data_IF_017517008017
#
_entry.id   IF_017517008017
#
_cell.length_a   1.000
_cell.length_b   1.000
_cell.length_c   1.000
_cell.angle_alpha   90.00
_cell.angle_beta   90.00
_cell.angle_gamma   90.00
#
_symmetry.space_group_name_H-M   'P 1'
#
loop_
_entity.id
_entity.type
_entity.pdbx_description
1 polymer ?
#
# COMPACT_ATOMS: atom_id res chain seq x y z
N UNK A 1 -4.43 -0.71 21.34
CA UNK A 1 -4.66 0.43 20.33
C UNK A 1 -5.62 0.73 20.28
N UNK A 2 -6.42 1.67 19.47
CA UNK A 2 -7.52 1.98 18.79
C UNK A 2 -7.66 2.73 17.85
N UNK A 3 -8.30 1.82 17.06
CA UNK A 3 -8.52 2.42 15.50
C UNK A 3 -9.52 2.95 15.59
N UNK A 4 -9.54 5.01 15.16
CA UNK A 4 -10.85 4.99 14.87
C UNK A 4 -10.96 5.80 12.83
N UNK A 5 -12.06 5.56 12.67
CA UNK A 5 -12.39 6.08 11.79
C UNK A 5 -13.20 6.70 10.81
N UNK A 6 -13.44 8.43 10.19
CA UNK A 6 -14.74 9.42 10.68
C UNK A 6 -15.37 9.30 9.52
N UNK A 7 -17.02 9.03 8.72
CA UNK A 7 -17.23 8.73 7.76
C UNK A 7 -18.29 9.95 7.46
N UNK A 8 -18.25 10.70 6.32
CA UNK A 8 -18.85 11.93 6.02
C UNK A 8 -20.74 11.59 5.99
N UNK A 9 -20.79 10.08 5.91
CA UNK A 9 -22.55 10.13 6.12
C UNK A 9 -22.25 8.22 5.53
N UNK A 10 -23.46 7.15 6.10
CA UNK A 10 -23.56 6.26 5.78
C UNK A 10 -23.92 6.37 4.15
N UNK A 11 -23.11 5.29 3.48
CA UNK A 11 -23.21 4.97 2.12
C UNK A 11 -24.29 4.29 2.13
N UNK A 12 -25.72 4.17 1.82
CA UNK A 12 -26.78 3.15 1.88
C UNK A 12 -26.73 1.94 0.89
N UNK A 13 -27.16 0.97 0.92
CA UNK A 13 -26.99 -0.69 0.43
C UNK A 13 -27.40 0.05 -1.13
N UNK A 14 -28.06 0.65 -1.39
CA UNK A 14 -28.66 1.30 -2.79
C UNK A 14 -28.51 2.77 -3.10
N UNK A 15 -27.76 3.24 -2.42
CA UNK A 15 -27.22 4.62 -2.87
C UNK A 15 -25.88 5.04 -3.61
N UNK A 16 -24.85 3.90 -4.18
CA UNK A 16 -23.71 3.95 -5.04
C UNK A 16 -24.65 2.80 -6.36
N UNK A 17 -25.11 3.70 -7.77
CA UNK A 17 -25.17 3.24 -8.72
C UNK A 17 -24.58 4.01 -9.79
N UNK A 18 -24.90 3.52 -11.13
CA UNK A 18 -23.85 3.81 -12.32
C UNK A 18 -24.24 5.41 -12.67
N UNK A 19 -25.43 5.72 -12.11
CA UNK A 19 -25.83 7.08 -12.21
C UNK A 19 -26.28 8.04 -11.12
N UNK A 20 -25.98 7.38 -9.91
CA UNK A 20 -25.81 8.20 -9.20
C UNK A 20 -24.40 8.63 -8.20
N UNK A 21 -23.82 9.58 -8.65
CA UNK A 21 -22.54 9.91 -7.71
C UNK A 21 -22.60 10.94 -6.82
N UNK A 22 -22.10 10.34 -5.60
CA UNK A 22 -21.60 11.57 -4.36
C UNK A 22 -21.45 12.62 -4.88
N UNK A 23 -21.70 13.86 -4.39
CA UNK A 23 -21.87 14.79 -4.87
C UNK A 23 -20.79 15.81 -3.21
N UNK A 24 -20.04 16.04 -3.39
CA UNK A 24 -19.17 16.52 -2.57
C UNK A 24 -18.90 18.19 -2.74
N UNK A 25 -19.45 18.66 -1.97
CA UNK A 25 -19.41 20.47 -1.87
C UNK A 25 -17.49 20.87 -1.92
N UNK A 26 -17.41 21.66 -2.89
CA UNK A 26 -16.16 22.05 -2.89
C UNK A 26 -15.07 22.96 -1.78
N UNK A 27 -16.42 23.51 -0.84
CA UNK A 27 -15.86 24.23 -0.01
C UNK A 27 -16.09 23.40 1.42
N UNK A 28 -15.13 23.40 2.65
CA UNK A 28 -15.46 22.96 3.69
C UNK A 28 -15.13 24.10 4.41
N UNK A 29 -16.45 24.22 5.65
CA UNK A 29 -16.19 24.87 6.84
C UNK A 29 -16.54 24.55 8.12
N UNK A 30 -15.79 24.54 9.37
CA UNK A 30 -15.71 23.92 10.48
C UNK A 30 -17.43 24.56 11.05
N UNK A 31 -17.85 25.97 10.89
CA UNK A 31 -18.89 26.33 11.28
C UNK A 31 -20.28 25.71 10.91
N UNK A 32 -20.29 25.25 10.08
CA UNK A 32 -21.42 24.23 9.22
C UNK A 32 -20.83 22.44 9.57
N UNK A 33 -20.40 22.51 10.02
CA UNK A 33 -20.14 20.82 10.32
C UNK A 33 -21.26 19.53 10.95
N UNK A 34 -21.69 19.00 9.95
CA UNK A 34 -22.48 17.67 10.59
C UNK A 34 -21.44 16.69 11.36
N UNK A 35 -21.97 16.20 12.06
CA UNK A 35 -21.21 15.18 12.74
C UNK A 35 -20.93 13.81 12.15
N UNK A 36 -20.00 13.26 11.97
CA UNK A 36 -19.12 12.53 11.50
C UNK A 36 -19.88 10.69 11.83
N UNK A 37 -19.97 9.96 10.85
CA UNK A 37 -20.34 8.86 11.76
C UNK A 37 -18.98 7.91 12.40
N UNK A 38 -18.94 7.65 12.98
CA UNK A 38 -17.95 7.17 13.61
C UNK A 38 -17.36 5.31 13.89
N UNK A 39 -16.23 4.93 13.16
CA UNK A 39 -16.33 3.29 13.15
C UNK A 39 -15.04 3.29 14.14
N UNK A 40 -15.03 2.58 14.90
CA UNK A 40 -13.89 2.16 16.02
C UNK A 40 -13.57 0.74 16.47
N UNK A 41 -12.39 0.35 16.23
CA UNK A 41 -12.03 -0.88 17.03
C UNK A 41 -10.82 -1.17 17.65
N UNK A 42 -10.38 -1.85 18.58
CA UNK A 42 -9.57 -1.81 19.59
C UNK A 42 -8.49 -3.44 19.27
N UNK A 43 -7.33 -3.12 19.31
CA UNK A 43 -6.41 -4.21 19.18
C UNK A 43 -5.61 -4.09 19.72
N UNK A 44 -5.08 -4.92 20.52
CA UNK A 44 -3.81 -5.81 21.37
C UNK A 44 -2.67 -5.80 20.43
N UNK A 45 -1.55 -4.84 21.02
CA UNK A 45 -0.16 -5.03 20.97
C UNK A 45 0.47 -5.69 21.68
N UNK A 46 1.35 -6.53 21.46
CA UNK A 46 1.74 -7.82 22.05
C UNK A 46 3.26 -7.08 23.11
N UNK A 47 3.84 -5.62 22.58
CA UNK A 47 4.34 -5.20 23.49
C UNK A 47 4.48 -3.71 23.78
N UNK A 48 5.34 -3.04 24.82
CA UNK A 48 5.18 -1.51 25.15
C UNK A 48 5.56 -0.70 23.59
N UNK A 49 4.75 0.15 23.32
CA UNK A 49 5.51 1.47 22.20
C UNK A 49 6.01 2.34 23.01
N UNK A 50 7.14 2.63 22.44
CA UNK A 50 7.87 3.60 22.60
C UNK A 50 7.17 4.82 22.13
N UNK A 51 7.14 5.00 20.47
CA UNK A 51 7.10 6.30 19.95
C UNK A 51 6.05 5.80 18.60
N UNK A 52 5.30 6.57 17.98
CA UNK A 52 4.49 6.25 16.92
C UNK A 52 4.54 7.16 15.58
N UNK A 53 4.77 6.65 14.53
CA UNK A 53 4.73 7.78 13.12
C UNK A 53 3.96 6.92 12.43
N UNK A 54 3.82 7.70 11.13
CA UNK A 54 3.01 7.48 10.12
C UNK A 54 3.86 7.95 8.67
N UNK A 55 3.91 6.96 7.85
CA UNK A 55 4.81 7.29 6.47
C UNK A 55 3.71 8.05 5.82
N UNK A 56 4.60 9.16 4.90
CA UNK A 56 4.09 10.20 4.47
C UNK A 56 4.17 9.87 3.20
N UNK A 57 3.40 10.17 1.53
CA UNK A 57 4.30 10.47 0.76
C UNK A 57 3.88 11.64 -0.23
N UNK A 58 4.22 12.16 -1.34
CA UNK A 58 4.28 13.29 -1.63
C UNK A 58 2.67 13.47 -2.23
N UNK A 59 1.98 12.93 -2.67
CA UNK A 59 0.74 12.96 -3.16
C UNK A 59 -0.01 12.23 -2.36
N UNK A 60 0.18 11.71 -1.03
CA UNK A 60 -1.06 10.74 -0.60
C UNK A 60 -1.33 9.09 -1.41
N UNK A 61 -1.22 9.18 -2.12
CA UNK A 61 -2.07 8.18 -3.19
C UNK A 61 -1.24 6.77 -2.15
N UNK A 62 -0.20 6.43 -2.40
CA UNK A 62 0.31 5.07 -1.65
C UNK A 62 -0.46 4.99 0.05
N UNK A 63 -0.91 3.63 0.37
CA UNK A 63 -1.56 3.51 1.04
C UNK A 63 -0.66 3.86 2.36
N UNK A 64 -1.13 4.65 3.83
CA UNK A 64 -0.11 4.81 4.82
C UNK A 64 -0.04 3.52 5.65
N UNK A 65 1.00 3.45 6.56
CA UNK A 65 1.67 2.53 7.48
C UNK A 65 1.58 3.50 8.55
N UNK A 66 1.51 2.48 9.32
CA UNK A 66 1.64 3.30 11.28
C UNK A 66 3.24 2.41 11.14
N UNK A 67 4.53 3.57 12.23
CA UNK A 67 5.23 3.28 12.16
C UNK A 67 5.42 2.96 13.57
N UNK A 68 5.64 2.00 14.27
CA UNK A 68 5.64 1.25 16.18
C UNK A 68 6.89 1.28 16.36
N UNK A 69 7.49 1.89 16.95
CA UNK A 69 9.07 1.64 18.16
C UNK A 69 8.51 1.16 19.32
N UNK A 70 9.17 0.11 19.37
CA UNK A 70 8.95 -0.99 20.13
C UNK A 70 10.35 -0.67 21.59
N UNK A 71 9.93 -1.11 22.56
CA UNK A 71 10.73 -0.94 23.92
C UNK A 71 12.20 -1.36 23.40
N UNK A 72 12.25 -2.84 22.62
CA UNK A 72 13.04 -3.50 22.06
C UNK A 72 14.65 -2.35 21.44
N UNK A 73 14.05 -1.32 20.68
CA UNK A 73 14.99 -0.34 19.84
C UNK A 73 14.22 -0.84 18.32
N UNK A 74 13.73 -1.69 18.13
CA UNK A 74 13.39 -2.20 16.71
C UNK A 74 11.89 -1.10 16.01
N UNK A 75 11.87 -1.19 14.78
CA UNK A 75 10.63 -0.13 14.06
C UNK A 75 9.82 -0.70 13.04
N UNK A 76 8.72 -1.33 13.96
CA UNK A 76 7.69 -2.58 13.14
C UNK A 76 6.89 -1.67 12.25
N UNK A 77 6.66 -1.86 10.94
CA UNK A 77 5.96 -1.20 10.31
C UNK A 77 4.42 -1.67 9.94
N UNK A 78 3.59 -1.07 10.57
CA UNK A 78 2.13 -1.51 10.76
C UNK A 78 1.45 -0.91 9.28
N UNK A 79 0.33 -1.66 8.68
CA UNK A 79 -0.12 -1.56 7.36
C UNK A 79 -1.23 -0.94 7.60
N UNK A 80 -2.24 -0.29 7.54
CA UNK A 80 -3.35 0.10 7.81
C UNK A 80 -4.30 -0.81 8.04
N UNK A 81 -4.84 -1.51 7.24
CA UNK A 81 -5.40 -3.05 7.04
C UNK A 81 -5.43 -3.95 7.77
N UNK A 82 -4.74 -3.73 8.68
CA UNK A 82 -4.52 -5.00 10.07
C UNK A 82 -5.23 -4.03 11.01
N UNK A 83 -5.43 -2.84 11.34
CA UNK A 83 -5.90 -2.18 12.25
C UNK A 83 -7.10 -1.39 11.12
N UNK A 84 -7.91 -1.75 10.29
CA UNK A 84 -8.98 -0.97 9.72
C UNK A 84 -10.02 -1.50 10.99
N UNK A 85 -10.79 -0.39 11.35
CA UNK A 85 -12.12 -0.78 12.40
C UNK A 85 -13.15 -1.31 11.51
N UNK A 86 -12.96 -1.74 10.52
CA UNK A 86 -14.22 -1.92 9.35
C UNK A 86 -13.98 -3.34 9.41
N UNK A 87 -12.91 -4.06 9.45
CA UNK A 87 -12.83 -5.50 10.02
C UNK A 87 -14.03 -6.37 10.44
N UNK A 88 -14.39 -7.66 9.69
CA UNK A 88 -15.53 -7.80 10.36
C UNK A 88 -15.54 -9.02 11.05
N UNK A 89 -16.53 -9.40 12.20
CA UNK A 89 -16.18 -10.55 13.47
C UNK A 89 -16.32 -12.20 12.73
N UNK A 90 -17.24 -11.87 11.47
CA UNK A 90 -17.78 -12.98 10.96
C UNK A 90 -16.62 -12.96 9.65
N UNK A 91 -16.79 -14.09 9.16
CA UNK A 91 -16.53 -14.45 7.67
C UNK A 91 -16.31 -13.75 6.76
N UNK A 92 -15.70 -13.11 5.88
CA UNK A 92 -15.85 -12.20 4.86
C UNK A 92 -16.98 -12.23 3.96
N UNK A 93 -17.47 -11.50 3.16
CA UNK A 93 -18.26 -11.26 2.12
C UNK A 93 -17.66 -11.14 1.12
N UNK A 94 -17.74 -11.71 -0.08
CA UNK A 94 -17.29 -11.51 -0.97
C UNK A 94 -16.93 -9.95 -1.41
N UNK A 95 -17.63 -9.21 -0.91
CA UNK A 95 -17.59 -7.83 -1.45
C UNK A 95 -16.17 -6.85 -0.34
N UNK A 96 -16.89 -7.34 0.83
CA UNK A 96 -15.51 -7.50 1.62
C UNK A 96 -14.13 -7.68 1.43
N UNK A 97 -14.05 -8.90 1.09
CA UNK A 97 -12.89 -9.74 0.63
C UNK A 97 -12.36 -8.93 -1.05
N UNK A 98 -13.45 -8.55 -1.83
CA UNK A 98 -12.78 -7.52 -3.13
C UNK A 98 -12.07 -6.55 -2.54
N UNK A 99 -12.53 -5.66 -1.08
CA UNK A 99 -12.01 -4.66 -0.99
C UNK A 99 -10.83 -5.02 -0.29
N UNK A 100 -10.13 -5.97 0.23
CA UNK A 100 -9.31 -6.64 0.65
C UNK A 100 -9.01 -6.24 2.53
N UNK A 101 -10.34 -6.36 2.91
CA UNK A 101 -10.57 -5.94 4.29
C UNK A 101 -9.91 -7.88 4.81
N UNK A 102 -9.71 -7.77 6.00
CA UNK A 102 -9.13 -9.32 6.83
C UNK A 102 -10.54 -8.91 8.05
N UNK A 103 -10.24 -10.50 8.39
CA UNK A 103 -10.97 -10.59 9.99
C UNK A 103 -10.60 -10.25 10.48
N UNK A 104 -11.31 -9.79 11.51
CA UNK A 104 -11.19 -9.31 12.62
C UNK A 104 -10.43 -10.03 13.69
N UNK A 105 -8.64 -10.03 14.22
CA UNK A 105 -7.81 -10.49 14.58
C UNK A 105 -7.65 -9.54 16.14
N UNK A 106 -7.99 -9.78 17.15
CA UNK A 106 -7.70 -8.19 17.97
C UNK A 106 -6.12 -8.23 18.39
N UNK A 107 -5.24 -9.34 18.18
CA UNK A 107 -3.67 -9.34 18.42
C UNK A 107 -2.87 -8.99 17.03
N UNK A 108 -2.44 -7.70 16.89
CA UNK A 108 -1.67 -7.40 16.21
C UNK A 108 -0.02 -8.66 15.72
N UNK A 109 -0.34 -8.66 14.49
CA UNK A 109 1.36 -10.43 13.99
C UNK A 109 2.23 -9.29 14.40
N UNK A 110 2.39 -9.12 15.10
CA UNK A 110 4.49 -8.24 14.95
C UNK A 110 5.17 -9.49 14.87
N UNK A 111 5.12 -10.59 15.66
CA UNK A 111 6.54 -11.66 15.50
C UNK A 111 6.41 -12.57 14.60
N UNK A 112 5.12 -12.88 13.83
CA UNK A 112 5.24 -13.54 12.28
C UNK A 112 5.55 -13.22 11.31
N UNK A 113 5.74 -11.92 11.50
CA UNK A 113 6.42 -10.46 10.82
C UNK A 113 7.59 -9.67 10.56
N UNK A 114 8.66 -10.72 10.26
CA UNK A 114 10.12 -9.96 10.93
C UNK A 114 10.22 -9.10 9.60
N UNK A 115 10.02 -9.36 8.35
CA UNK A 115 9.82 -8.86 7.22
C UNK A 115 9.20 -7.09 7.32
N UNK A 116 8.75 -6.89 8.34
CA UNK A 116 7.98 -5.74 8.26
C UNK A 116 8.83 -4.97 9.27
N UNK A 117 10.06 -5.34 10.42
CA UNK A 117 10.80 -4.84 10.87
C UNK A 117 11.71 -3.68 10.07
N UNK A 118 11.54 -2.69 10.08
CA UNK A 118 12.29 -1.73 9.16
C UNK A 118 14.00 -1.72 9.40
N UNK A 119 14.16 -1.62 10.80
CA UNK A 119 15.44 -1.74 11.80
C UNK A 119 16.41 -3.00 11.59
N UNK A 120 15.70 -4.20 11.12
CA UNK A 120 16.76 -5.90 10.64
C UNK A 120 17.49 -6.00 11.93
N UNK A 121 18.33 -6.05 11.69
CA UNK A 121 19.64 -6.40 13.12
C UNK A 121 19.89 -5.02 13.62
N UNK A 122 19.27 -4.29 13.41
CA UNK A 122 20.22 -2.61 14.16
C UNK A 122 18.92 -2.25 14.95
N UNK A 123 19.15 -2.17 16.77
CA UNK A 123 18.36 -1.38 17.72
C UNK A 123 18.61 -0.25 17.22
N UNK A 124 17.78 0.59 17.57
CA UNK A 124 18.02 2.24 17.76
C UNK A 124 17.54 2.76 19.22
N UNK A 125 18.94 2.42 20.29
CA UNK A 125 18.57 2.83 21.95
C UNK A 125 17.35 3.99 22.33
N UNK A 126 17.22 3.82 23.28
CA UNK A 126 16.49 4.59 23.62
C UNK A 126 15.74 5.44 22.51
N UNK A 127 14.57 5.29 22.17
CA UNK A 127 14.02 5.37 20.74
C UNK A 127 12.50 6.56 21.18
N UNK A 128 13.29 7.95 20.76
CA UNK A 128 12.07 8.88 21.51
C UNK A 128 11.08 9.11 20.45
N UNK A 129 11.37 9.30 19.21
CA UNK A 129 10.76 9.76 18.44
C UNK A 129 10.87 9.31 16.56
N UNK A 130 9.85 9.47 16.09
CA UNK A 130 9.89 8.82 14.34
C UNK A 130 9.25 9.86 13.78
N UNK A 131 9.85 9.96 12.57
CA UNK A 131 9.87 11.66 11.89
C UNK A 131 9.55 11.07 10.04
N UNK A 132 9.27 11.42 9.31
CA UNK A 132 8.89 10.63 8.28
C UNK A 132 9.00 11.79 7.30
N UNK A 133 9.67 11.91 5.84
CA UNK A 133 9.26 12.60 5.16
C UNK A 133 8.87 12.24 3.60
N UNK A 134 8.41 13.13 2.17
CA UNK A 134 8.13 12.37 1.50
C UNK A 134 9.02 12.23 0.81
N UNK A 135 9.82 10.89 -0.57
CA UNK A 135 10.37 11.62 -1.55
C UNK A 135 10.28 11.88 -2.66
N UNK A 136 10.49 11.94 -3.82
CA UNK A 136 9.97 12.40 -5.01
C UNK A 136 9.33 11.40 -5.57
N UNK A 137 9.83 10.07 -5.34
CA UNK A 137 8.95 8.84 -5.92
C UNK A 137 7.89 8.51 -4.57
N UNK A 138 6.50 8.76 -5.51
CA UNK A 138 5.58 8.74 -4.34
C UNK A 138 5.33 7.12 -3.79
N UNK A 139 6.06 6.03 -4.20
CA UNK A 139 6.04 4.80 -3.34
C UNK A 139 6.94 4.71 -2.48
N UNK A 140 7.90 6.06 -2.25
CA UNK A 140 8.76 5.71 -1.32
C UNK A 140 8.84 6.82 -0.48
N UNK A 141 8.69 6.11 1.15
CA UNK A 141 9.00 7.66 2.19
C UNK A 141 10.51 7.63 3.05
N UNK A 142 10.91 8.54 3.55
CA UNK A 142 12.15 8.76 4.04
C UNK A 142 11.64 8.64 5.66
N UNK A 143 12.56 7.71 6.22
CA UNK A 143 12.11 7.66 7.63
C UNK A 143 13.24 7.90 8.67
N UNK A 144 13.14 8.51 9.54
CA UNK A 144 14.37 9.10 10.38
C UNK A 144 13.79 8.99 11.83
N UNK A 145 14.71 8.07 12.82
CA UNK A 145 14.27 7.81 13.87
C UNK A 145 15.26 8.05 14.80
N UNK A 146 14.98 8.84 15.51
CA UNK A 146 15.81 9.40 16.79
C UNK A 146 15.49 9.02 18.15
N UNK A 147 16.75 8.82 18.92
CA UNK A 147 16.56 8.27 20.25
C UNK A 147 18.04 8.74 21.09
N UNK A 148 18.77 7.45 21.73
CA UNK A 148 19.65 7.82 22.00
C UNK A 148 20.93 7.71 20.70
N UNK A 149 20.17 6.80 20.10
CA UNK A 149 20.92 6.57 18.80
C UNK A 149 20.57 7.45 17.32
N UNK A 150 20.80 7.65 16.30
CA UNK A 150 19.97 7.80 14.90
C UNK A 150 20.08 6.49 14.10
N UNK A 151 18.68 6.54 13.18
CA UNK A 151 18.67 5.70 12.38
C UNK A 151 17.57 6.40 11.20
N UNK A 152 18.10 5.92 9.71
CA UNK A 152 17.93 6.63 9.21
C UNK A 152 17.59 5.51 8.15
N UNK A 153 16.10 5.48 6.92
CA UNK A 153 16.03 4.35 5.71
C UNK A 153 15.03 4.93 5.37
N UNK A 154 15.29 4.58 3.68
CA UNK A 154 14.28 4.81 2.83
C UNK A 154 13.48 3.65 2.63
N UNK A 155 11.95 3.72 2.75
CA UNK A 155 10.97 2.61 2.83
C UNK A 155 10.70 2.86 1.66
N UNK A 156 9.40 1.99 1.51
CA UNK A 156 8.39 1.79 0.78
C UNK A 156 6.78 1.15 1.27
N UNK A 157 5.93 1.54 1.83
CA UNK A 157 4.52 1.41 2.60
C UNK A 157 4.01 -0.27 2.26
N UNK A 158 3.49 0.08 0.84
CA UNK A 158 2.87 -0.95 -0.14
C UNK A 158 4.08 -1.97 -0.81
N UNK A 159 4.63 -1.66 -2.42
CA UNK A 159 5.56 -1.55 -2.79
C UNK A 159 6.17 -0.74 -3.80
N UNK A 160 7.44 -0.84 -4.46
CA UNK A 160 7.57 0.55 -5.44
C UNK A 160 6.89 -0.14 -6.67
N UNK A 161 6.12 0.91 -7.03
CA UNK A 161 5.45 0.69 -8.33
C UNK A 161 6.12 1.63 -9.25
N UNK A 162 6.53 2.63 -9.18
CA UNK A 162 7.16 3.96 -10.04
C UNK A 162 8.77 3.46 -9.70
N UNK A 163 9.15 2.57 -9.86
CA UNK A 163 10.36 2.52 -10.13
C UNK A 163 10.91 0.68 -10.79
N UNK A 164 11.39 0.75 -11.93
CA UNK A 164 10.87 -1.08 -12.73
C UNK A 164 12.29 -1.63 -11.26
N UNK A 165 11.53 -3.09 -11.24
CA UNK A 165 12.02 -3.92 -9.96
C UNK A 165 13.89 -4.02 -10.62
N UNK A 166 14.43 -4.17 -9.56
CA UNK A 166 15.95 -4.51 -9.71
C UNK A 166 16.19 -5.64 -10.46
N UNK A 167 15.34 -6.92 -9.97
CA UNK A 167 15.28 -8.46 -10.66
C UNK A 167 14.47 -8.82 -12.04
N UNK A 168 14.74 -7.17 -12.55
CA UNK A 168 14.00 -6.96 -14.21
C UNK A 168 14.77 -8.04 -15.04
N UNK A 169 14.44 -9.10 -15.89
CA UNK A 169 15.11 -9.79 -16.48
C UNK A 169 15.25 -9.17 -17.63
N UNK A 170 16.33 -8.22 -17.94
CA UNK A 170 16.43 -7.15 -19.08
C UNK A 170 17.08 -8.52 -20.40
N UNK A 171 17.56 -9.70 -20.42
CA UNK A 171 18.17 -10.08 -21.26
C UNK A 171 17.28 -10.58 -21.66
N UNK A 172 16.04 -11.60 -20.99
CA UNK A 172 15.07 -12.26 -21.67
C UNK A 172 14.08 -11.51 -22.84
N UNK A 173 13.76 -9.88 -22.39
CA UNK A 173 13.41 -9.34 -22.67
C UNK A 173 13.66 -8.61 -24.21
N UNK A 174 14.95 -8.23 -24.48
CA UNK A 174 15.46 -8.55 -25.55
C UNK A 174 15.79 -9.33 -26.48
N UNK A 175 15.97 -10.62 -25.96
CA UNK A 175 15.79 -11.55 -27.11
C UNK A 175 14.06 -11.84 -27.30
N UNK A 176 13.54 -11.47 -26.46
CA UNK A 176 11.84 -11.86 -27.22
C UNK A 176 11.95 -10.67 -28.23
N UNK A 177 12.24 -9.84 -28.11
CA UNK A 177 11.76 -8.87 -28.89
C UNK A 177 12.56 -9.10 -30.50
N UNK A 178 13.97 -9.24 -30.39
CA UNK A 178 14.55 -9.70 -31.64
C UNK A 178 14.12 -11.05 -32.25
N UNK A 179 13.81 -12.24 -31.23
CA UNK A 179 12.96 -13.16 -31.58
C UNK A 179 11.46 -12.88 -32.80
N UNK A 180 11.12 -11.78 -32.15
CA UNK A 180 9.54 -11.18 -32.80
C UNK A 180 9.93 -10.64 -34.42
N UNK A 181 10.91 -9.65 -33.93
CA UNK A 181 11.66 -8.52 -35.29
C UNK A 181 11.57 -10.09 -36.44
N UNK A 182 12.65 -11.17 -35.81
CA UNK A 182 12.84 -12.18 -37.39
C UNK A 182 11.70 -12.99 -37.46
N UNK A 183 10.80 -13.26 -36.77
CA UNK A 183 9.13 -13.80 -36.56
C UNK A 183 8.59 -12.60 -38.03
N UNK A 184 8.59 -11.73 -37.95
CA UNK A 184 8.06 -10.94 -38.69
C UNK A 184 8.08 -10.81 -39.79
N UNK A 185 9.90 -10.57 -39.64
CA UNK A 185 9.77 -10.83 -41.43
C UNK A 185 10.01 -12.14 -42.22
N UNK A 186 10.07 -13.10 -41.02
CA UNK A 186 10.17 -14.41 -41.85
C UNK A 186 8.17 -14.91 -42.35
N UNK A 187 7.68 -14.24 -41.89
CA UNK A 187 5.86 -14.37 -42.11
C UNK A 187 5.86 -13.51 -42.66
N UNK A 188 6.35 -12.43 -42.77
CA UNK A 188 5.97 -11.41 -44.26
C UNK A 188 6.34 -12.14 -45.60
N UNK A 189 7.84 -12.47 -45.70
CA UNK A 189 8.19 -13.36 -47.01
C UNK A 189 7.28 -14.19 -47.08
N UNK A 190 6.94 -15.56 -46.59
CA UNK A 190 5.88 -16.37 -46.40
C UNK A 190 4.97 -16.00 -46.95
N UNK A 191 3.99 -14.67 -46.44
CA UNK A 191 2.62 -14.39 -46.55
C UNK A 191 2.49 -13.68 -48.24
N UNK A 192 3.73 -13.18 -48.20
CA UNK A 192 3.76 -12.47 -49.52
C UNK A 192 4.11 -13.63 -50.59
N UNK A 193 5.09 -14.68 -50.98
CA UNK A 193 5.21 -15.95 -51.86
C UNK A 193 3.70 -16.68 -51.96
N UNK A 194 3.37 -16.78 -50.96
CA UNK A 194 1.73 -17.17 -50.79
C UNK A 194 0.80 -16.67 -51.43
N UNK A 195 0.46 -15.46 -50.93
CA UNK A 195 -0.52 -14.10 -51.83
C UNK A 195 -0.11 -13.90 -53.31
N UNK A 196 1.14 -14.68 -53.80
CA UNK A 196 1.35 -14.09 -55.31
C UNK A 196 1.32 -15.72 -55.98
N UNK A 197 1.60 -17.03 -54.93
CA UNK A 197 1.23 -18.16 -55.27
C UNK A 197 -0.37 -17.84 -55.93
N UNK A 198 -1.31 -17.72 -54.89
CA UNK A 198 -2.94 -17.33 -54.91
C UNK A 198 -3.18 -16.85 -56.46
N UNK A 199 -2.91 -15.59 -56.56
CA UNK A 199 -3.26 -14.84 -57.48
C UNK A 199 -2.76 -15.34 -58.98
N UNK A 200 -1.79 -16.33 -58.83
CA UNK A 200 -1.27 -17.21 -60.00
C UNK A 200 -1.81 -18.24 -60.52
N UNK A 201 -2.71 -18.65 -59.63
CA UNK A 201 -3.50 -20.09 -59.97
C UNK A 201 -5.10 -19.04 -60.85
#
# INVERSE_FOLDING_TARGET
>A
MVSLSLFDGAVGMHSLNPWKRPSWTSTRSSFDSKAPFVLQKSFIYPTKITSLGVTVTAHGITPQSVLVGMETGQIFKLARNFIDPRQPEKPLTPEEQAEGLMMYSPLVPVYNRPQAMLTYNRTVENLNSISTASAELESTTLVFAHGLDMYYVRMTPAKSFDLLPSDFNHEMLILLCLAFLVATFATKALAQRKALQTAWK
#
